data_IF_346415655691
#
_entry.id   IF_346415655691
#
_cell.length_a   1.000
_cell.length_b   1.000
_cell.length_c   1.000
_cell.angle_alpha   90.00
_cell.angle_beta   90.00
_cell.angle_gamma   90.00
#
_symmetry.space_group_name_H-M   'P 1'
#
loop_
_entity.id
_entity.type
_entity.pdbx_description
1 polymer ?
#
# COMPACT_ATOMS: atom_id res chain seq x y z
N UNK A 1 -11.73 6.26 4.32
CA UNK A 1 -12.53 6.91 5.31
C UNK A 1 -11.91 6.01 6.56
N UNK A 2 -11.88 7.13 7.52
CA UNK A 2 -11.20 6.48 9.06
C UNK A 2 -12.37 5.92 9.70
N UNK A 3 -12.34 4.53 10.08
CA UNK A 3 -13.32 4.12 11.46
C UNK A 3 -12.52 4.15 12.44
N UNK A 4 -13.21 5.41 13.21
CA UNK A 4 -12.45 5.20 14.62
C UNK A 4 -13.06 4.61 15.04
N UNK A 5 -12.42 3.63 15.85
CA UNK A 5 -13.07 2.78 16.73
C UNK A 5 -12.27 3.12 18.16
N UNK A 6 -13.22 3.92 18.62
CA UNK A 6 -12.85 4.42 20.05
C UNK A 6 -13.52 3.09 21.62
N UNK A 7 -11.77 2.79 21.66
CA UNK A 7 -12.11 1.32 22.36
C UNK A 7 -12.46 2.21 23.87
N UNK A 8 -14.03 2.24 24.33
CA UNK A 8 -14.31 2.41 25.54
C UNK A 8 -14.91 1.21 26.14
N UNK A 9 -14.97 0.09 26.32
CA UNK A 9 -15.57 -0.93 27.29
C UNK A 9 -16.78 -1.35 26.23
N UNK A 10 -17.06 -0.95 25.55
CA UNK A 10 -18.40 -1.71 24.34
C UNK A 10 -17.97 -0.76 23.15
N UNK A 11 -18.11 -2.03 21.73
CA UNK A 11 -17.76 -1.33 20.51
C UNK A 11 -19.07 -0.20 20.25
N UNK A 12 -18.92 0.73 19.82
CA UNK A 12 -19.80 1.69 19.60
C UNK A 12 -19.61 2.13 18.04
N UNK A 13 -20.10 1.38 17.22
CA UNK A 13 -20.19 1.80 15.53
C UNK A 13 -21.12 2.84 15.99
N UNK A 14 -19.81 4.31 15.20
CA UNK A 14 -20.21 5.54 14.52
C UNK A 14 -20.81 5.14 12.92
N UNK A 15 -22.01 5.03 12.25
CA UNK A 15 -22.03 5.22 11.39
C UNK A 15 -21.95 6.82 11.00
N UNK A 16 -21.04 6.98 10.28
CA UNK A 16 -20.89 8.18 9.14
C UNK A 16 -21.81 8.15 8.17
N UNK A 17 -22.70 8.72 8.19
CA UNK A 17 -23.29 9.13 6.37
C UNK A 17 -22.65 9.34 5.27
N UNK A 18 -22.11 8.95 4.87
CA UNK A 18 -21.04 9.02 3.45
C UNK A 18 -21.94 9.70 2.79
N UNK A 19 -22.46 10.94 2.42
CA UNK A 19 -22.97 11.45 1.00
C UNK A 19 -22.02 11.35 0.26
N UNK A 20 -22.57 10.21 -0.76
CA UNK A 20 -22.10 9.95 -2.28
C UNK A 20 -21.93 11.16 -2.79
N UNK A 21 -21.56 12.48 -2.68
CA UNK A 21 -21.19 13.35 -3.91
C UNK A 21 -20.60 13.05 -4.69
N UNK A 22 -20.93 12.33 -5.97
CA UNK A 22 -20.69 12.05 -7.08
C UNK A 22 -19.39 12.83 -7.15
N UNK A 23 -18.27 13.05 -7.30
CA UNK A 23 -17.22 13.63 -7.94
C UNK A 23 -17.17 14.23 -9.50
N UNK A 24 -17.95 15.15 -9.80
CA UNK A 24 -17.81 15.29 -11.20
C UNK A 24 -16.26 15.83 -11.31
N UNK A 25 -15.44 16.59 -10.42
CA UNK A 25 -14.35 17.25 -10.43
C UNK A 25 -13.71 16.74 -11.50
N UNK A 26 -13.13 17.40 -12.47
CA UNK A 26 -12.27 16.98 -13.25
C UNK A 26 -10.73 17.28 -13.27
N UNK A 27 -10.09 17.95 -11.90
CA UNK A 27 -9.31 18.18 -11.74
C UNK A 27 -8.59 17.23 -11.31
N UNK A 28 -7.07 17.21 -11.08
CA UNK A 28 -6.27 15.86 -10.41
C UNK A 28 -5.12 16.24 -10.46
N UNK A 29 -4.63 16.37 -8.86
CA UNK A 29 -3.47 17.08 -8.62
C UNK A 29 -2.39 15.83 -8.40
N UNK A 30 -1.29 16.21 -9.21
CA UNK A 30 -0.08 15.20 -8.57
C UNK A 30 1.42 16.30 -7.94
N UNK A 31 1.30 15.69 -7.16
CA UNK A 31 2.78 15.96 -6.19
C UNK A 31 3.75 15.09 -6.14
N UNK A 32 5.49 15.55 -6.33
CA UNK A 32 6.25 14.22 -6.50
C UNK A 32 7.09 15.58 -5.09
N UNK A 33 7.64 14.70 -4.06
CA UNK A 33 8.45 14.86 -2.94
C UNK A 33 10.17 14.07 -3.16
N UNK A 34 11.00 14.76 -3.56
CA UNK A 34 12.33 13.77 -4.06
C UNK A 34 13.66 14.47 -3.23
N UNK A 35 13.92 13.60 -2.42
CA UNK A 35 15.30 13.29 -1.86
C UNK A 35 16.46 13.75 -3.32
N UNK A 36 16.72 15.02 -2.49
CA UNK A 36 17.98 15.76 -3.45
C UNK A 36 19.80 15.85 -3.08
N UNK A 37 19.55 14.51 -1.81
CA UNK A 37 20.96 14.50 -1.26
C UNK A 37 21.96 14.19 -2.06
N UNK A 38 23.32 13.74 -1.76
CA UNK A 38 24.30 13.49 -2.70
C UNK A 38 23.86 11.71 -3.25
N UNK A 39 23.73 10.90 -2.23
CA UNK A 39 23.29 9.69 -2.60
C UNK A 39 22.23 9.31 -3.88
N UNK A 40 21.26 10.34 -3.77
CA UNK A 40 20.05 10.05 -5.01
C UNK A 40 20.87 10.18 -6.26
N UNK A 41 22.04 10.49 -6.24
CA UNK A 41 22.63 11.03 -7.88
C UNK A 41 22.31 10.17 -9.17
N UNK A 42 22.33 9.23 -9.52
CA UNK A 42 21.84 7.99 -10.04
C UNK A 42 20.18 7.94 -10.65
N UNK A 43 19.58 8.17 -9.39
CA UNK A 43 18.66 8.22 -9.17
C UNK A 43 17.54 8.99 -9.62
N UNK A 44 18.16 10.26 -9.69
CA UNK A 44 17.45 11.59 -9.84
C UNK A 44 17.60 11.72 -11.54
N UNK A 45 18.80 10.99 -12.13
CA UNK A 45 18.93 10.95 -13.47
C UNK A 45 18.10 10.38 -14.22
N UNK A 46 17.66 9.35 -13.71
CA UNK A 46 16.48 8.04 -14.15
C UNK A 46 15.27 8.78 -13.85
N UNK A 47 14.99 9.43 -12.42
CA UNK A 47 13.73 9.91 -12.46
C UNK A 47 13.14 11.00 -12.88
N UNK A 48 14.37 11.67 -13.37
CA UNK A 48 13.65 13.16 -14.37
C UNK A 48 13.19 12.44 -15.58
N UNK A 49 13.82 11.79 -16.12
CA UNK A 49 13.07 11.05 -17.24
C UNK A 49 11.87 10.29 -17.46
N UNK A 50 11.93 9.15 -16.00
CA UNK A 50 10.45 8.81 -15.79
C UNK A 50 9.54 9.76 -15.44
N UNK A 51 9.45 10.82 -14.25
CA UNK A 51 8.52 11.41 -14.17
C UNK A 51 8.16 12.41 -15.22
N UNK A 52 9.00 12.74 -16.43
CA UNK A 52 8.32 13.87 -17.63
C UNK A 52 7.42 12.43 -18.17
N UNK A 53 7.90 11.30 -18.72
CA UNK A 53 6.95 10.53 -19.44
C UNK A 53 5.54 9.86 -18.79
N UNK A 54 5.58 9.71 -17.15
CA UNK A 54 4.33 9.39 -16.68
C UNK A 54 3.65 10.81 -16.72
N UNK A 55 4.10 11.93 -15.96
CA UNK A 55 3.09 12.99 -16.54
C UNK A 55 2.57 13.16 -17.82
N UNK A 56 2.86 12.42 -19.03
CA UNK A 56 2.83 13.40 -20.48
C UNK A 56 1.59 11.88 -20.54
N UNK A 57 1.51 10.58 -20.13
CA UNK A 57 0.72 9.18 -20.39
C UNK A 57 -0.16 9.49 -19.86
N UNK A 58 0.02 9.88 -18.06
CA UNK A 58 -1.43 10.07 -17.24
C UNK A 58 -2.16 10.90 -18.08
N UNK A 59 -1.62 12.10 -18.53
CA UNK A 59 -2.54 12.93 -19.36
C UNK A 59 -3.38 12.50 -20.52
N UNK A 60 -2.78 11.57 -21.14
CA UNK A 60 -2.80 11.14 -22.43
C UNK A 60 -4.29 9.98 -22.19
N UNK A 61 -3.55 9.45 -21.16
CA UNK A 61 -4.84 8.18 -20.79
C UNK A 61 -6.25 8.66 -20.40
N UNK A 62 -6.13 9.76 -19.81
CA UNK A 62 -7.34 10.41 -19.52
C UNK A 62 -7.55 11.67 -19.86
N UNK A 63 -8.13 12.30 -21.20
CA UNK A 63 -7.73 13.84 -21.76
C UNK A 63 -9.17 14.48 -21.66
N UNK A 64 -9.94 13.75 -20.81
CA UNK A 64 -11.31 14.66 -19.97
C UNK A 64 -10.78 15.25 -18.89
N UNK A 65 -9.76 14.96 -18.14
CA UNK A 65 -9.19 15.14 -17.25
C UNK A 65 -8.15 16.40 -16.85
N UNK A 66 -8.19 17.20 -15.97
CA UNK A 66 -7.81 18.22 -15.88
C UNK A 66 -5.96 18.28 -14.54
N UNK A 67 -5.16 17.86 -15.04
CA UNK A 67 -4.00 17.68 -14.45
C UNK A 67 -2.95 19.06 -14.01
N UNK A 68 -2.68 19.18 -13.06
CA UNK A 68 -1.82 19.61 -12.55
C UNK A 68 -0.65 18.85 -11.23
N UNK A 69 0.51 19.69 -11.65
CA UNK A 69 1.50 19.20 -11.24
C UNK A 69 2.63 20.45 -10.16
N UNK A 70 2.84 19.87 -9.36
CA UNK A 70 3.78 20.04 -8.45
C UNK A 70 5.33 19.53 -7.83
N UNK A 71 6.40 20.16 -7.55
CA UNK A 71 7.47 19.63 -7.11
C UNK A 71 7.74 20.03 -6.04
N UNK A 72 8.63 19.19 -5.11
CA UNK A 72 9.36 20.07 -4.03
C UNK A 72 10.77 18.62 -3.87
N UNK A 73 11.38 19.43 -3.53
CA UNK A 73 12.83 18.63 -3.92
C UNK A 73 13.89 18.84 -2.81
N UNK A 74 13.92 18.06 -1.84
CA UNK A 74 14.52 18.34 -0.49
C UNK A 74 15.98 18.21 -0.05
N UNK A 75 16.83 18.31 1.07
CA UNK A 75 18.22 18.31 1.20
C UNK A 75 18.06 17.77 2.66
N UNK A 76 19.61 17.69 3.48
CA UNK A 76 19.36 18.07 4.70
C UNK A 76 19.94 19.27 5.48
N UNK A 77 19.68 19.62 7.10
CA UNK A 77 19.77 20.68 7.27
C UNK A 77 20.53 21.95 7.63
N UNK A 78 21.99 20.53 6.85
CA UNK A 78 23.01 21.31 6.81
C UNK A 78 23.57 21.73 5.32
N UNK A 79 22.99 21.88 4.16
CA UNK A 79 23.02 22.12 3.13
C UNK A 79 23.16 23.51 2.61
N UNK A 80 23.47 23.15 1.01
CA UNK A 80 23.19 24.57 0.53
C UNK A 80 21.77 25.52 0.61
N UNK A 81 20.97 24.36 0.53
CA UNK A 81 19.15 24.51 1.01
C UNK A 81 18.71 23.86 1.58
N UNK A 82 17.77 23.36 2.42
CA UNK A 82 16.87 23.03 2.91
C UNK A 82 16.07 22.08 1.64
N UNK A 83 15.09 23.16 1.51
CA UNK A 83 14.01 22.45 0.08
C UNK A 83 14.12 23.67 -1.33
N UNK A 84 13.44 23.09 -2.45
CA UNK A 84 13.33 23.73 -3.49
C UNK A 84 12.02 23.19 -3.99
N UNK A 85 10.72 24.25 -4.61
CA UNK A 85 9.41 23.66 -4.91
C UNK A 85 8.90 24.75 -5.91
N UNK A 86 7.76 23.84 -6.64
CA UNK A 86 7.32 24.34 -7.64
C UNK A 86 5.91 24.09 -7.06
N UNK A 87 4.65 25.31 -6.89
CA UNK A 87 3.68 24.99 -7.12
C UNK A 87 2.96 24.07 -8.13
N UNK A 88 1.72 23.88 -7.88
CA UNK A 88 1.11 23.25 -8.62
C UNK A 88 0.82 23.99 -10.10
N UNK A 89 0.96 23.60 -11.28
CA UNK A 89 1.14 24.54 -12.94
C UNK A 89 0.00 23.01 -13.63
N UNK A 90 -0.51 23.84 -14.22
CA UNK A 90 -1.35 22.81 -15.30
C UNK A 90 -0.16 22.79 -17.07
N UNK A 91 0.84 23.30 -17.19
CA UNK A 91 1.43 23.63 -17.85
C UNK A 91 2.91 22.35 -17.39
N UNK A 92 3.06 21.09 -18.75
CA UNK A 92 3.55 20.50 -18.32
C UNK A 92 5.57 20.68 -18.47
N UNK A 93 5.63 21.32 -19.37
CA UNK A 93 6.58 22.13 -19.54
C UNK A 93 7.72 22.79 -18.63
N UNK A 94 6.81 23.47 -17.95
CA UNK A 94 7.01 24.01 -16.78
C UNK A 94 7.52 23.20 -15.81
N UNK A 95 6.78 22.17 -15.34
CA UNK A 95 7.15 21.42 -14.46
C UNK A 95 8.38 20.34 -14.71
N UNK A 96 8.59 19.78 -16.15
CA UNK A 96 9.72 19.47 -16.55
C UNK A 96 10.81 20.25 -16.56
N UNK A 97 10.77 21.60 -16.76
CA UNK A 97 11.87 22.66 -16.36
C UNK A 97 12.67 22.57 -14.97
N UNK A 98 11.50 22.84 -13.94
CA UNK A 98 11.73 22.73 -12.30
C UNK A 98 12.34 21.37 -12.43
N UNK A 99 11.64 20.41 -12.95
CA UNK A 99 12.78 18.77 -12.20
C UNK A 99 14.14 18.77 -13.23
N UNK A 100 14.08 19.11 -13.91
CA UNK A 100 15.21 19.44 -15.23
C UNK A 100 16.53 20.03 -14.10
N UNK A 101 16.10 20.97 -14.05
CA UNK A 101 17.46 22.08 -13.10
C UNK A 101 17.50 21.07 -11.70
N UNK A 102 16.96 20.36 -11.36
CA UNK A 102 17.53 19.70 -10.41
C UNK A 102 18.26 18.76 -10.37
N UNK A 103 19.52 18.39 -9.35
CA UNK A 103 20.46 17.75 -8.96
C UNK A 103 20.77 17.15 -7.66
N UNK A 104 21.17 16.19 -7.18
CA UNK A 104 21.54 15.58 -6.12
C UNK A 104 23.33 16.39 -5.79
N UNK A 105 23.36 16.45 -4.66
CA UNK A 105 24.08 16.85 -3.61
C UNK A 105 23.98 17.23 -2.09
N UNK A 106 25.24 17.45 -1.46
CA UNK A 106 24.69 17.42 0.10
C UNK A 106 24.56 15.74 0.23
N UNK A 107 24.06 16.41 1.64
CA UNK A 107 24.20 15.24 3.00
C UNK A 107 25.43 14.91 3.63
N UNK A 108 24.98 14.06 4.33
CA UNK A 108 26.85 14.10 5.50
C UNK A 108 26.48 13.00 6.24
N UNK A 109 25.34 12.68 6.51
CA UNK A 109 25.01 11.36 7.68
C UNK A 109 24.06 10.78 6.70
N UNK A 110 23.08 9.57 7.24
CA UNK A 110 22.36 9.25 6.75
C UNK A 110 20.84 9.06 6.72
N UNK A 111 20.47 10.08 7.94
CA UNK A 111 19.46 10.26 7.91
C UNK A 111 18.88 11.99 7.72
N UNK A 112 17.89 12.19 6.54
CA UNK A 112 17.88 13.48 5.80
C UNK A 112 16.20 14.05 6.44
N UNK A 113 16.27 14.96 5.64
CA UNK A 113 15.25 16.08 6.10
C UNK A 113 13.43 15.30 5.57
N UNK A 114 13.15 14.55 5.13
CA UNK A 114 11.85 13.76 5.15
C UNK A 114 10.91 14.82 5.48
N UNK A 115 10.80 14.67 6.64
CA UNK A 115 9.90 15.66 7.52
C UNK A 115 9.34 16.84 6.45
N UNK A 116 10.58 17.74 6.43
CA UNK A 116 10.86 18.75 5.33
C UNK A 116 10.05 18.62 4.58
N UNK A 117 10.66 17.95 3.13
CA UNK A 117 9.84 17.70 1.93
C UNK A 117 8.42 17.66 2.08
N UNK A 118 8.12 17.09 2.98
CA UNK A 118 6.79 16.63 3.10
C UNK A 118 5.68 17.30 4.01
N UNK A 119 6.25 18.04 4.62
CA UNK A 119 5.40 19.30 5.18
C UNK A 119 5.54 20.46 4.31
N UNK A 120 6.21 20.90 3.00
CA UNK A 120 6.00 21.46 1.97
C UNK A 120 5.01 21.22 0.64
N UNK A 121 5.26 20.06 0.92
CA UNK A 121 3.99 19.14 0.23
C UNK A 121 2.66 19.28 0.69
N UNK A 122 2.72 18.87 1.78
CA UNK A 122 1.17 18.57 2.37
C UNK A 122 0.90 20.03 2.64
N UNK A 123 1.78 21.08 3.67
CA UNK A 123 0.51 22.26 3.98
C UNK A 123 1.00 23.36 3.27
N UNK A 124 2.01 23.15 2.57
CA UNK A 124 2.49 24.86 1.93
C UNK A 124 1.90 24.49 0.09
N UNK A 125 2.21 23.27 -0.39
CA UNK A 125 1.17 23.08 -1.63
C UNK A 125 0.12 23.69 -1.91
N UNK A 126 -0.90 24.23 -2.55
CA UNK A 126 -1.85 24.85 -3.24
C UNK A 126 -3.04 23.42 -3.42
N UNK A 127 -3.25 22.34 -3.00
CA UNK A 127 -3.98 21.07 -3.38
C UNK A 127 -5.12 21.82 -3.67
N UNK A 128 -6.14 21.37 -4.51
CA UNK A 128 -7.69 21.50 -5.33
C UNK A 128 -8.21 21.10 -4.37
N UNK A 129 -9.44 22.22 -3.71
CA UNK A 129 -10.46 21.50 -2.82
C UNK A 129 -11.48 20.35 -3.03
N UNK A 130 -11.71 20.60 -4.34
CA UNK A 130 -11.92 19.80 -5.48
C UNK A 130 -11.99 18.84 -5.91
N UNK A 131 -10.52 18.51 -5.66
CA UNK A 131 -9.54 17.53 -6.86
C UNK A 131 -10.23 16.09 -7.00
N UNK A 132 -10.51 15.80 -7.56
CA UNK A 132 -10.96 14.26 -8.00
C UNK A 132 -10.02 13.35 -7.25
N UNK A 133 -9.02 13.23 -7.37
CA UNK A 133 -7.35 12.80 -6.77
C UNK A 133 -6.29 13.63 -6.38
N UNK A 134 -6.03 13.12 -5.41
CA UNK A 134 -4.75 14.23 -5.04
C UNK A 134 -3.60 13.29 -4.34
N UNK A 135 -2.28 13.12 -5.19
CA UNK A 135 -1.37 12.22 -5.15
C UNK A 135 0.06 12.72 -4.86
N UNK A 136 0.33 11.87 -3.90
CA UNK A 136 1.91 12.23 -3.27
C UNK A 136 2.75 11.30 -3.81
N UNK A 137 3.90 11.40 -4.69
CA UNK A 137 4.83 10.27 -4.44
C UNK A 137 5.93 10.70 -3.67
N UNK A 138 6.37 10.46 -3.00
CA UNK A 138 7.52 10.34 -2.10
C UNK A 138 9.02 9.14 -2.37
N UNK A 139 9.80 10.21 -2.91
CA UNK A 139 10.79 8.96 -3.66
C UNK A 139 12.21 10.03 -2.69
N UNK A 140 13.02 8.77 -1.92
CA UNK A 140 13.78 8.58 -1.29
C UNK A 140 14.78 7.26 -1.05
N UNK A 141 16.10 7.81 -0.60
CA UNK A 141 17.07 6.74 -0.17
C UNK A 141 17.13 6.32 1.25
N UNK A 142 16.73 7.32 2.08
CA UNK A 142 17.03 7.24 3.17
C UNK A 142 15.91 7.81 3.99
N UNK A 143 15.95 7.53 5.92
CA UNK A 143 15.26 7.63 7.04
C UNK A 143 15.29 9.51 7.15
N UNK A 144 14.03 9.57 7.68
CA UNK A 144 13.78 11.12 8.24
C UNK A 144 14.84 10.65 10.06
N UNK A 145 15.50 12.18 10.11
CA UNK A 145 15.91 11.84 11.19
C UNK A 145 15.35 11.38 12.85
N UNK A 146 16.23 10.21 13.45
CA UNK A 146 15.23 9.66 14.23
C UNK A 146 15.05 10.31 15.90
N UNK A 147 14.90 11.63 15.88
CA UNK A 147 14.58 12.34 16.62
C UNK A 147 12.89 12.21 17.58
N UNK A 148 12.47 12.77 18.61
CA UNK A 148 10.91 12.65 19.41
C UNK A 148 10.12 13.42 17.99
N UNK A 149 10.54 15.06 18.30
CA UNK A 149 10.08 16.11 17.20
C UNK A 149 9.74 15.51 15.59
N UNK A 150 10.76 15.08 15.15
CA UNK A 150 10.96 14.53 13.96
C UNK A 150 9.55 13.25 13.78
N UNK A 151 9.78 12.06 14.04
CA UNK A 151 8.16 11.30 14.68
C UNK A 151 7.19 11.31 15.01
N UNK A 152 6.94 12.72 15.80
CA UNK A 152 5.93 13.00 16.10
C UNK A 152 5.45 14.16 14.71
N UNK A 153 6.37 15.10 14.52
CA UNK A 153 5.74 15.58 12.84
C UNK A 153 5.16 14.81 11.63
N UNK A 154 6.15 13.42 11.63
CA UNK A 154 5.99 12.67 10.39
C UNK A 154 4.55 11.60 10.63
N UNK A 155 3.99 11.66 11.88
CA UNK A 155 2.98 10.87 12.59
C UNK A 155 2.11 12.18 12.15
N UNK A 156 1.90 13.24 12.28
CA UNK A 156 1.37 14.56 12.23
C UNK A 156 1.04 14.82 10.93
N UNK A 157 2.03 15.02 9.85
CA UNK A 157 2.10 14.86 8.26
C UNK A 157 0.79 13.38 7.46
N UNK A 158 1.23 12.60 7.97
CA UNK A 158 0.43 11.65 7.77
C UNK A 158 -0.53 11.61 8.00
N UNK A 159 -1.53 11.94 8.92
CA UNK A 159 -3.03 12.65 9.58
C UNK A 159 -3.26 13.58 8.88
N UNK A 160 -2.55 14.61 8.87
CA UNK A 160 -3.08 15.64 7.69
C UNK A 160 -3.31 15.52 5.99
N UNK A 161 -2.13 14.27 5.73
CA UNK A 161 -2.22 14.03 4.87
C UNK A 161 -3.46 13.43 4.10
N UNK A 162 -3.51 12.29 5.29
CA UNK A 162 -5.54 11.85 5.21
C UNK A 162 -6.47 12.47 5.15
N UNK A 163 -6.60 13.56 6.20
CA UNK A 163 -7.71 14.43 6.70
C UNK A 163 -8.01 15.41 5.31
N UNK A 164 -6.44 15.50 4.34
CA UNK A 164 -6.71 16.67 3.04
C UNK A 164 -7.43 15.17 1.87
N UNK A 165 -7.11 14.10 2.25
CA UNK A 165 -7.67 13.12 0.99
C UNK A 165 -6.10 12.83 -0.08
N UNK A 166 -5.38 13.52 0.78
CA UNK A 166 -3.87 13.46 -0.38
C UNK A 166 -3.21 12.04 0.09
N UNK A 167 -3.19 11.18 -0.83
CA UNK A 167 -2.95 9.75 -0.86
C UNK A 167 -1.43 9.53 -1.07
N UNK A 168 -0.25 9.93 -0.34
CA UNK A 168 0.79 9.03 -0.14
C UNK A 168 1.46 8.10 -0.68
N UNK A 169 1.97 7.97 -1.81
CA UNK A 169 2.99 7.05 -2.10
C UNK A 169 4.17 6.93 -1.98
N UNK A 170 4.90 6.23 -1.24
CA UNK A 170 6.03 6.10 -1.58
C UNK A 170 7.07 4.97 -2.32
N UNK A 171 7.89 5.46 -3.01
CA UNK A 171 9.07 4.92 -4.13
C UNK A 171 10.11 4.72 -3.29
N UNK A 172 10.82 3.80 -2.55
CA UNK A 172 11.76 3.64 -1.78
C UNK A 172 13.03 3.28 -3.47
N UNK A 173 14.10 4.18 -3.18
CA UNK A 173 15.36 3.82 -3.76
C UNK A 173 16.26 2.94 -3.76
N UNK A 174 17.21 3.23 -4.23
CA UNK A 174 18.22 2.01 -3.10
C UNK A 174 19.21 2.47 -1.69
N UNK A 175 19.51 1.99 -0.89
CA UNK A 175 19.91 2.19 0.46
C UNK A 175 19.20 2.10 1.48
N UNK A 176 17.70 2.12 1.80
CA UNK A 176 17.37 2.43 2.43
C UNK A 176 16.96 1.59 3.53
N UNK A 177 16.79 1.22 4.48
CA UNK A 177 16.50 0.39 5.53
C UNK A 177 15.48 0.10 6.27
N UNK A 178 15.41 -1.08 6.58
CA UNK A 178 14.14 -1.80 7.31
C UNK A 178 13.18 -1.12 8.23
N UNK A 179 13.81 -0.46 8.84
CA UNK A 179 12.08 0.52 9.32
C UNK A 179 12.13 1.68 8.86
N UNK A 180 13.48 2.38 7.60
CA UNK A 180 12.48 3.49 6.39
C UNK A 180 11.65 2.64 5.89
N UNK A 181 11.28 1.44 5.21
CA UNK A 181 10.60 0.79 4.71
C UNK A 181 9.20 0.13 5.46
N UNK A 182 9.49 0.44 6.74
CA UNK A 182 8.37 0.24 7.50
C UNK A 182 7.83 1.48 7.92
N UNK A 183 7.88 2.17 7.72
CA UNK A 183 7.58 3.64 8.10
C UNK A 183 7.02 3.86 6.86
N UNK A 184 7.79 4.07 5.58
CA UNK A 184 6.99 4.36 4.08
C UNK A 184 5.70 3.46 3.63
N UNK A 185 5.89 2.27 4.26
CA UNK A 185 4.40 1.42 4.36
C UNK A 185 3.32 1.73 5.18
N UNK A 186 3.44 2.15 6.57
CA UNK A 186 2.76 2.34 7.39
C UNK A 186 1.89 4.45 6.71
N UNK A 187 3.07 5.02 6.26
CA UNK A 187 2.27 6.76 5.61
C UNK A 187 1.38 6.46 4.47
N UNK A 188 1.85 5.31 3.83
CA UNK A 188 1.18 5.08 2.61
C UNK A 188 -0.20 3.93 2.87
N UNK A 189 0.04 3.35 3.84
CA UNK A 189 -1.41 2.46 4.12
C UNK A 189 -2.10 3.47 5.32
N UNK A 190 -1.64 4.56 6.08
CA UNK A 190 -2.40 5.18 6.37
C UNK A 190 -3.14 6.81 5.80
N UNK A 191 -2.97 6.69 4.39
CA UNK A 191 -3.50 7.88 3.38
C UNK A 191 -3.70 7.25 2.25
N UNK A 192 -4.30 5.53 2.40
CA UNK A 192 -4.88 4.91 1.00
C UNK A 192 -4.13 5.04 0.16
N UNK A 193 -2.54 5.12 0.17
CA UNK A 193 -1.59 5.24 -1.03
C UNK A 193 -0.86 3.77 -1.50
N UNK A 194 -0.19 3.43 -2.08
CA UNK A 194 0.54 2.39 -2.22
C UNK A 194 1.69 2.53 -1.88
N UNK A 195 3.08 1.79 -1.58
CA UNK A 195 4.03 1.75 -1.38
C UNK A 195 4.71 0.73 -2.47
N UNK A 196 5.89 1.49 -3.41
CA UNK A 196 6.83 0.99 -4.03
C UNK A 196 8.09 0.77 -3.92
N UNK A 197 8.70 0.56 -4.42
CA UNK A 197 10.39 0.29 -4.75
C UNK A 197 11.15 0.09 -6.06
N UNK A 198 12.36 0.44 -6.01
CA UNK A 198 12.87 0.31 -7.24
C UNK A 198 13.64 -0.99 -6.82
N UNK A 199 14.37 -1.40 -8.05
CA UNK A 199 14.86 -2.96 -7.53
C UNK A 199 16.14 -2.83 -8.43
N UNK A 200 17.39 -3.95 -7.58
CA UNK A 200 18.52 -3.81 -9.02
C UNK A 200 17.98 -3.91 -10.54
N UNK A 201 17.12 -4.45 -10.63
CA UNK A 201 17.10 -4.65 -12.36
C UNK A 201 16.46 -2.86 -13.13
N UNK A 202 16.44 -2.53 -12.15
CA UNK A 202 16.39 -0.65 -12.53
C UNK A 202 17.67 -0.24 -13.44
N UNK A 203 18.62 -0.69 -13.17
CA UNK A 203 20.30 -0.31 -13.57
C UNK A 203 20.30 0.74 -12.83
N UNK A 204 19.59 1.51 -12.22
CA UNK A 204 19.67 2.84 -10.95
C UNK A 204 20.33 2.82 -9.90
N UNK A 205 20.97 3.30 -9.12
CA UNK A 205 21.60 3.05 -7.92
C UNK A 205 22.07 2.07 -7.52
N UNK A 206 22.35 2.14 -6.05
CA UNK A 206 23.19 1.55 -4.92
C UNK A 206 22.34 -0.18 -5.04
N UNK A 207 22.64 -0.84 -4.45
CA UNK A 207 22.19 -2.50 -3.98
C UNK A 207 20.97 -1.72 -3.41
N UNK A 208 19.81 -2.15 -3.90
CA UNK A 208 18.25 -2.47 -3.38
C UNK A 208 17.91 -3.39 -2.29
N UNK A 209 17.06 -2.94 -1.07
CA UNK A 209 16.68 -3.97 -0.49
C UNK A 209 16.05 -5.34 -1.18
N UNK A 210 16.29 -6.17 -0.84
CA UNK A 210 15.17 -7.68 -1.47
C UNK A 210 13.79 -7.25 -0.51
N UNK A 211 12.60 -7.42 -1.59
CA UNK A 211 11.40 -7.65 -0.85
C UNK A 211 11.01 -8.16 -0.01
N UNK A 212 10.28 -7.81 0.72
CA UNK A 212 10.15 -8.90 1.98
C UNK A 212 9.06 -10.13 1.47
N UNK A 213 8.38 -10.11 0.55
CA UNK A 213 7.65 -11.31 0.07
C UNK A 213 8.37 -11.86 -1.13
N UNK A 214 8.12 -13.38 -1.15
CA UNK A 214 8.73 -14.20 -2.27
C UNK A 214 8.76 -14.28 -3.63
N UNK A 215 7.47 -13.80 -3.56
CA UNK A 215 7.18 -13.41 -4.80
C UNK A 215 6.68 -12.04 -5.34
N UNK A 216 7.42 -11.38 -5.97
CA UNK A 216 6.94 -10.21 -6.49
C UNK A 216 7.63 -10.22 -8.11
N UNK A 217 6.36 -9.35 -9.06
CA UNK A 217 6.50 -9.46 -10.21
C UNK A 217 7.70 -7.72 -10.38
N UNK A 218 8.27 -8.07 -11.40
CA UNK A 218 9.43 -6.41 -11.54
C UNK A 218 8.46 -6.16 -12.69
N UNK A 219 8.10 -4.41 -12.65
CA UNK A 219 7.84 -3.28 -13.97
C UNK A 219 8.57 -2.68 -13.84
N UNK A 220 8.25 -2.30 -14.79
CA UNK A 220 9.14 -0.62 -15.16
C UNK A 220 8.55 0.58 -14.17
N UNK A 221 9.73 1.08 -13.38
CA UNK A 221 9.01 2.20 -12.55
C UNK A 221 7.48 3.16 -13.47
N UNK A 222 8.12 3.35 -14.47
CA UNK A 222 6.81 4.24 -15.08
C UNK A 222 5.55 3.32 -15.53
N UNK A 223 5.63 2.65 -15.80
CA UNK A 223 4.08 1.16 -15.94
C UNK A 223 3.79 1.36 -14.36
N UNK A 224 4.18 1.03 -13.29
CA UNK A 224 3.86 1.44 -12.09
C UNK A 224 3.33 2.25 -11.40
N UNK A 225 3.85 3.72 -11.49
CA UNK A 225 3.69 4.89 -11.59
C UNK A 225 2.15 5.16 -12.35
N UNK A 226 1.90 5.15 -13.47
CA UNK A 226 0.73 5.28 -14.65
C UNK A 226 -0.04 4.54 -14.01
N UNK A 227 0.04 3.31 -13.46
CA UNK A 227 -1.15 2.27 -12.99
C UNK A 227 -1.92 2.75 -12.16
N UNK A 228 -0.63 3.10 -10.75
CA UNK A 228 -1.13 3.81 -9.64
C UNK A 228 -1.77 5.04 -9.67
N UNK A 229 -1.45 6.18 -10.52
CA UNK A 229 -1.93 7.50 -10.84
C UNK A 229 -3.82 6.73 -11.29
N UNK A 230 -3.84 5.67 -12.52
CA UNK A 230 -4.84 5.28 -12.78
C UNK A 230 -5.96 4.71 -12.02
N UNK A 231 -5.48 3.49 -10.84
CA UNK A 231 -6.22 3.10 -10.03
C UNK A 231 -6.70 4.46 -9.25
N UNK A 232 -6.09 5.56 -8.93
CA UNK A 232 -6.33 6.77 -7.71
C UNK A 232 -6.77 7.38 -8.29
N UNK A 233 -6.90 7.67 -9.79
CA UNK A 233 -8.22 8.43 -10.42
C UNK A 233 -9.66 7.94 -10.93
N UNK A 234 -9.41 6.09 -10.93
CA UNK A 234 -10.68 5.30 -11.76
C UNK A 234 -11.70 5.59 -10.18
N UNK A 235 -12.98 6.25 -10.84
CA UNK A 235 -13.94 6.15 -9.42
C UNK A 235 -15.38 5.49 -10.62
N UNK A 236 -16.06 4.87 -9.21
CA UNK A 236 -16.90 3.79 -9.88
C UNK A 236 -18.15 5.26 -10.39
N UNK A 237 -18.75 4.51 -11.65
CA UNK A 237 -19.86 5.60 -12.14
C UNK A 237 -20.44 5.84 -11.53
N UNK A 238 -21.32 7.38 -11.44
CA UNK A 238 -22.08 7.81 -10.52
C UNK A 238 -23.63 6.86 -10.38
N UNK A 239 -24.24 6.50 -11.51
CA UNK A 239 -25.07 5.74 -11.30
C UNK A 239 -25.04 4.46 -10.94
N UNK A 240 -23.54 3.75 -11.29
CA UNK A 240 -23.78 2.50 -10.61
C UNK A 240 -23.64 2.69 -8.99
N UNK A 241 -22.73 3.58 -8.53
CA UNK A 241 -22.72 3.68 -6.93
C UNK A 241 -23.60 4.42 -6.55
N UNK A 242 -24.67 5.06 -7.22
CA UNK A 242 -26.14 5.40 -6.58
C UNK A 242 -27.28 4.05 -7.01
N UNK A 243 -26.88 3.30 -7.69
CA UNK A 243 -27.74 1.63 -7.27
C UNK A 243 -27.40 1.16 -6.59
N UNK A 244 -25.69 0.39 -6.47
CA UNK A 244 -25.38 0.40 -5.23
C UNK A 244 -25.43 0.83 -3.77
N UNK A 245 -25.61 2.12 -3.55
CA UNK A 245 -26.43 2.82 -2.33
C UNK A 245 -28.06 2.69 -1.95
N UNK A 246 -28.62 2.79 -3.31
CA UNK A 246 -29.76 2.15 -3.26
C UNK A 246 -30.18 1.26 -2.40
N UNK A 247 -29.50 -0.08 -3.26
CA UNK A 247 -29.24 -1.88 -2.63
C UNK A 247 -28.81 -1.87 -1.18
N UNK A 248 -27.45 -1.07 -0.76
CA UNK A 248 -27.02 -0.50 0.43
C UNK A 248 -28.19 -0.33 1.02
N UNK A 249 -29.00 0.59 0.97
CA UNK A 249 -29.92 1.08 2.18
C UNK A 249 -31.19 0.21 1.78
N UNK A 250 -31.18 -0.38 1.44
CA UNK A 250 -32.07 -2.00 1.77
C UNK A 250 -31.64 -2.81 2.59
N UNK A 251 -30.39 -2.60 2.68
CA UNK A 251 -30.17 -3.81 3.99
C UNK A 251 -29.76 -3.07 5.17
N UNK A 252 -29.62 -1.70 5.08
CA UNK A 252 -29.84 -0.73 6.66
C UNK A 252 -30.96 -0.48 6.73
N UNK A 253 -32.31 -0.70 6.30
CA UNK A 253 -33.44 -0.44 6.60
C UNK A 253 -33.90 -1.78 7.81
N UNK A 254 -33.32 -3.28 7.19
CA UNK A 254 -33.99 -4.28 8.13
C UNK A 254 -32.62 -4.38 9.18
N UNK A 255 -31.67 -3.34 8.99
CA UNK A 255 -30.86 -3.45 10.59
C UNK A 255 -30.86 -2.42 11.62
N UNK A 256 -31.91 -1.61 11.69
CA UNK A 256 -32.24 -1.10 12.69
C UNK A 256 -32.26 -1.92 14.11
N UNK A 257 -31.00 -2.24 14.19
CA UNK A 257 -30.71 -2.60 15.81
C UNK A 257 -30.90 -1.57 16.65
N UNK A 258 -31.77 -1.24 17.24
CA UNK A 258 -32.55 -0.47 18.66
C UNK A 258 -31.23 -1.25 19.71
N UNK A 259 -30.15 -1.18 19.77
CA UNK A 259 -29.12 -1.72 21.11
C UNK A 259 -30.02 -1.18 22.03
N UNK A 260 -31.00 -1.65 22.65
CA UNK A 260 -31.58 -1.65 24.31
C UNK A 260 -30.52 -3.07 24.68
N UNK A 261 -30.06 -2.70 25.41
CA UNK A 261 -29.59 -3.54 26.61
C UNK A 261 -29.74 -4.97 26.77
N UNK A 262 -28.92 -5.77 26.47
CA UNK A 262 -29.13 -7.55 26.93
C UNK A 262 -29.76 -7.72 25.80
N UNK A 263 -30.08 -8.80 24.88
CA UNK A 263 -29.78 -10.08 24.04
C UNK A 263 -29.63 -9.46 22.60
N UNK A 264 -28.30 -10.57 22.60
CA UNK A 264 -28.21 -11.08 21.01
C UNK A 264 -28.63 -12.10 20.73
N UNK A 265 -29.67 -12.33 20.31
CA UNK A 265 -30.10 -13.20 19.64
C UNK A 265 -29.51 -13.18 18.14
N UNK A 266 -28.74 -14.12 17.74
CA UNK A 266 -28.75 -14.50 16.49
C UNK A 266 -29.79 -15.05 15.76
N UNK A 267 -30.28 -14.11 14.41
CA UNK A 267 -31.59 -14.35 13.57
C UNK A 267 -30.85 -15.27 12.41
N UNK A 268 -30.30 -16.15 12.30
CA UNK A 268 -30.06 -16.21 10.77
C UNK A 268 -31.18 -15.61 9.77
N UNK A 269 -30.82 -14.99 8.87
CA UNK A 269 -31.82 -14.59 8.20
C UNK A 269 -30.84 -15.26 6.51
N UNK A 270 -31.22 -15.94 6.40
CA UNK A 270 -30.42 -16.67 4.93
C UNK A 270 -29.99 -15.61 3.48
N UNK A 271 -28.89 -14.85 3.75
CA UNK A 271 -28.43 -13.90 2.56
C UNK A 271 -28.44 -14.74 1.55
N UNK A 272 -29.37 -14.69 0.75
CA UNK A 272 -29.17 -15.24 -0.85
C UNK A 272 -27.96 -14.75 -1.17
N UNK A 273 -26.81 -15.62 -1.46
CA UNK A 273 -26.07 -14.73 -2.00
C UNK A 273 -25.82 -14.85 -3.76
N UNK A 274 -26.19 -13.85 -3.97
CA UNK A 274 -26.33 -13.46 -5.34
C UNK A 274 -24.95 -12.27 -5.58
N UNK A 275 -23.89 -12.38 -6.17
CA UNK A 275 -23.31 -11.60 -6.73
C UNK A 275 -22.00 -10.56 -5.99
N UNK A 276 -21.77 -11.39 -5.37
CA UNK A 276 -19.96 -11.03 -4.56
C UNK A 276 -18.94 -11.27 -5.63
N UNK A 277 -18.85 -10.40 -6.25
CA UNK A 277 -17.46 -10.50 -6.90
C UNK A 277 -16.47 -10.88 -6.13
N UNK A 278 -15.95 -12.55 -6.83
CA UNK A 278 -15.62 -13.83 -6.16
C UNK A 278 -13.65 -12.53 -5.66
N UNK A 279 -13.97 -13.12 -4.35
CA UNK A 279 -12.38 -12.53 -3.53
C UNK A 279 -11.72 -13.23 -4.20
N UNK A 280 -10.37 -12.90 -4.73
CA UNK A 280 -9.29 -13.81 -5.86
C UNK A 280 -9.12 -14.53 -4.53
N UNK A 281 -8.92 -16.11 -4.69
CA UNK A 281 -8.76 -16.98 -3.81
C UNK A 281 -7.20 -16.59 -3.53
N UNK A 282 -7.11 -16.69 -2.29
CA UNK A 282 -5.48 -16.47 -1.76
C UNK A 282 -5.63 -17.64 -0.20
N UNK A 283 -3.79 -18.01 -0.78
CA UNK A 283 -3.66 -18.74 0.20
C UNK A 283 -2.43 -18.43 1.19
N UNK A 284 -2.09 -18.43 2.60
CA UNK A 284 -0.77 -18.83 3.30
C UNK A 284 -0.90 -19.88 4.05
N UNK A 285 1.35 -19.95 4.18
CA UNK A 285 1.34 -20.97 5.32
C UNK A 285 3.05 -20.11 5.91
N UNK A 286 2.70 -20.30 7.82
CA UNK A 286 3.89 -20.08 8.23
C UNK A 286 4.17 -20.42 9.46
N UNK A 287 5.23 -20.42 9.91
CA UNK A 287 6.54 -19.97 9.60
C UNK A 287 6.47 -21.04 8.58
N UNK A 288 8.03 -20.44 7.85
CA UNK A 288 8.82 -21.63 7.07
C UNK A 288 10.11 -20.31 6.74
N UNK A 289 11.20 -20.88 7.06
CA UNK A 289 11.54 -22.38 8.01
C UNK A 289 10.45 -22.41 9.13
N UNK A 290 10.53 -23.90 9.66
CA UNK A 290 9.61 -24.02 11.13
C UNK A 290 10.93 -24.41 11.61
N UNK A 291 10.59 -24.66 13.37
CA UNK A 291 10.74 -25.82 13.95
C UNK A 291 10.29 -26.66 15.02
N UNK A 292 9.02 -26.80 14.43
CA UNK A 292 7.76 -27.13 14.77
C UNK A 292 6.38 -27.71 14.45
N UNK A 293 5.73 -26.46 14.05
CA UNK A 293 4.46 -25.90 13.59
C UNK A 293 4.41 -24.85 12.29
N UNK A 294 3.22 -25.57 11.17
CA UNK A 294 2.99 -24.38 10.26
C UNK A 294 1.58 -24.04 10.52
N UNK A 295 1.03 -22.73 9.95
CA UNK A 295 -0.25 -22.62 10.35
C UNK A 295 -0.67 -21.88 8.77
N UNK A 296 -1.37 -22.35 8.13
CA UNK A 296 -1.88 -22.67 7.05
C UNK A 296 -3.42 -22.15 7.11
N UNK A 297 -3.56 -21.20 5.99
CA UNK A 297 -4.24 -20.23 5.89
C UNK A 297 -5.03 -20.06 4.72
N UNK A 298 -6.47 -19.71 4.77
CA UNK A 298 -7.06 -19.41 3.00
C UNK A 298 -8.38 -18.65 2.96
N UNK A 299 -8.64 -17.94 2.25
CA UNK A 299 -9.32 -17.35 1.88
C UNK A 299 -10.87 -17.87 1.65
N UNK A 300 -10.50 -19.38 1.27
CA UNK A 300 -12.03 -19.74 1.34
C UNK A 300 -11.85 -21.59 1.88
N UNK A 301 -12.93 -21.84 2.15
CA UNK A 301 -12.97 -23.16 2.52
C UNK A 301 -12.08 -24.35 1.16
N UNK A 302 -10.75 -24.82 2.18
CA UNK A 302 -10.31 -25.95 1.46
C UNK A 302 -10.57 -27.41 1.77
N UNK A 303 -11.27 -28.43 1.14
CA UNK A 303 -12.12 -29.52 1.57
C UNK A 303 -10.98 -30.57 2.04
N UNK A 304 -9.74 -30.89 1.01
CA UNK A 304 -8.26 -31.45 1.69
C UNK A 304 -7.31 -30.84 1.34
N UNK A 305 -6.35 -30.45 2.52
CA UNK A 305 -4.77 -30.26 2.34
C UNK A 305 -3.94 -31.45 2.87
N UNK A 306 -3.34 -31.95 1.63
CA UNK A 306 -2.50 -33.11 1.90
C UNK A 306 -0.52 -32.16 2.14
N UNK A 307 -0.13 -32.87 3.41
CA UNK A 307 1.30 -32.85 3.35
C UNK A 307 1.87 -33.98 3.55
N UNK A 308 2.83 -33.55 2.42
CA UNK A 308 3.68 -34.79 2.39
C UNK A 308 5.26 -35.01 2.57
N UNK A 309 5.92 -35.60 2.37
CA UNK A 309 7.56 -35.56 2.15
C UNK A 309 8.66 -35.26 1.30
N UNK A 310 9.27 -35.45 0.86
CA UNK A 310 9.86 -35.68 -0.05
C UNK A 310 9.91 -36.90 -1.10
N UNK A 311 9.39 -38.01 -0.86
CA UNK A 311 9.17 -39.58 -1.25
C UNK A 311 7.76 -39.38 -1.38
N UNK A 312 7.31 -38.60 -1.33
CA UNK A 312 5.64 -38.49 -1.57
C UNK A 312 5.09 -38.94 -0.57
N UNK A 313 5.08 -39.94 0.42
CA UNK A 313 4.49 -40.14 1.62
C UNK A 313 3.77 -39.01 2.43
N UNK A 314 2.60 -39.40 2.21
CA UNK A 314 1.56 -38.70 3.02
C UNK A 314 2.06 -38.89 4.59
N UNK A 315 1.94 -37.34 4.88
CA UNK A 315 2.14 -37.43 6.45
C UNK A 315 1.03 -36.76 7.72
N UNK A 316 0.54 -35.97 6.72
CA UNK A 316 -0.39 -35.37 7.36
C UNK A 316 -1.58 -35.10 6.32
N UNK A 317 -3.12 -35.16 6.81
CA UNK A 317 -4.08 -34.52 6.18
C UNK A 317 -4.66 -33.65 7.25
N UNK A 318 -5.55 -32.25 6.76
CA UNK A 318 -6.47 -31.63 7.38
C UNK A 318 -7.42 -31.50 6.53
N UNK A 319 -8.87 -31.59 6.95
CA UNK A 319 -10.45 -31.73 6.53
C UNK A 319 -10.62 -30.35 6.63
N UNK A 320 -11.35 -29.84 5.71
CA UNK A 320 -12.46 -28.88 6.05
C UNK A 320 -11.72 -27.38 6.55
N UNK A 321 -10.72 -26.96 6.29
CA UNK A 321 -10.23 -25.89 6.39
C UNK A 321 -11.05 -24.70 6.34
N UNK A 322 -11.29 -24.25 7.51
CA UNK A 322 -12.36 -23.01 7.80
C UNK A 322 -11.19 -21.55 7.51
N UNK A 323 -12.03 -20.62 6.50
CA UNK A 323 -11.38 -19.64 6.40
C UNK A 323 -11.13 -18.54 7.17
N UNK A 324 -11.76 -18.14 7.87
CA UNK A 324 -11.65 -17.48 9.64
C UNK A 324 -10.54 -18.12 10.71
N UNK A 325 -10.17 -19.30 10.45
CA UNK A 325 -9.43 -19.34 11.28
C UNK A 325 -7.57 -20.38 11.00
N UNK A 326 -6.83 -20.26 12.12
CA UNK A 326 -5.89 -20.63 11.58
C UNK A 326 -5.68 -21.96 11.88
N UNK A 327 -5.58 -22.81 10.61
CA UNK A 327 -5.15 -24.70 10.51
C UNK A 327 -3.96 -24.88 10.80
N UNK A 328 -3.72 -25.73 11.64
CA UNK A 328 -2.41 -25.76 12.21
C UNK A 328 -1.82 -26.91 12.19
N UNK A 329 -0.24 -27.07 11.43
CA UNK A 329 -0.03 -28.44 10.93
C UNK A 329 1.40 -29.12 11.77
N UNK A 330 1.29 -30.19 12.58
CA UNK A 330 2.41 -30.47 13.84
C UNK A 330 3.12 -31.11 13.07
N UNK A 331 4.45 -31.10 13.11
CA UNK A 331 5.65 -31.38 12.58
C UNK A 331 6.16 -31.83 13.57
N UNK A 332 6.15 -31.78 14.54
CA UNK A 332 6.99 -32.52 15.65
C UNK A 332 7.95 -33.62 15.97
N UNK A 333 6.56 -34.84 15.16
CA UNK A 333 7.47 -35.96 15.24
C UNK A 333 7.73 -36.28 13.82
N UNK A 334 8.06 -35.35 13.11
CA UNK A 334 8.92 -35.85 11.81
C UNK A 334 10.61 -35.19 12.00
N UNK A 335 10.92 -35.99 10.58
CA UNK A 335 12.56 -35.81 10.79
C UNK A 335 12.67 -34.54 9.87
N UNK A 336 14.00 -33.57 9.75
CA UNK A 336 14.60 -32.32 9.34
C UNK A 336 14.08 -32.40 8.31
N UNK A 337 14.22 -31.65 7.63
CA UNK A 337 13.70 -31.45 5.90
C UNK A 337 12.86 -30.87 5.34
N UNK A 338 12.31 -31.36 4.00
CA UNK A 338 11.38 -30.60 3.44
C UNK A 338 10.01 -31.33 3.06
N UNK A 339 8.74 -30.31 3.06
CA UNK A 339 7.90 -31.23 3.17
C UNK A 339 7.03 -30.59 2.21
N UNK A 340 5.91 -31.35 1.68
CA UNK A 340 4.92 -30.11 0.74
C UNK A 340 3.42 -30.38 0.54
N UNK A 341 3.30 -28.99 0.88
CA UNK A 341 1.38 -29.30 1.07
C UNK A 341 0.84 -29.16 -0.22
N UNK A 342 0.04 -29.38 -0.13
CA UNK A 342 -0.81 -30.08 -1.61
C UNK A 342 -2.13 -30.07 -1.20
N UNK A 343 -3.24 -29.55 -2.11
CA UNK A 343 -4.67 -29.15 -2.30
C UNK A 343 -5.13 -28.94 -3.59
N UNK A 344 -6.19 -28.80 -3.96
CA UNK A 344 -7.07 -28.75 -5.36
C UNK A 344 -8.36 -27.95 -4.65
N UNK A 345 -8.52 -26.75 -5.30
CA UNK A 345 -9.20 -26.02 -5.20
C UNK A 345 -9.68 -25.15 -6.31
N UNK A 346 -11.34 -25.49 -6.73
CA UNK A 346 -11.81 -25.06 -8.62
C UNK A 346 -10.97 -25.57 -9.31
N UNK A 347 -10.65 -26.71 -9.37
CA UNK A 347 -10.18 -27.72 -10.03
C UNK A 347 -8.35 -27.54 -10.46
N UNK A 348 -8.30 -26.71 -9.84
CA UNK A 348 -6.59 -26.15 -10.27
C UNK A 348 -5.99 -27.00 -8.57
N UNK A 349 -4.49 -27.21 -8.76
CA UNK A 349 -3.68 -27.34 -7.67
C UNK A 349 -3.37 -26.31 -7.33
N UNK A 350 -2.37 -26.38 -6.16
CA UNK A 350 -1.71 -25.72 -5.49
C UNK A 350 -0.99 -26.56 -4.80
N UNK A 351 0.50 -26.16 -4.75
CA UNK A 351 1.03 -26.35 -3.63
C UNK A 351 2.45 -25.53 -3.18
N UNK A 352 3.22 -25.81 -1.59
CA UNK A 352 3.61 -25.15 -1.01
C UNK A 352 4.78 -26.29 -0.38
N UNK A 353 5.97 -25.38 -0.22
CA UNK A 353 7.27 -26.07 0.09
C UNK A 353 7.06 -25.50 2.02
N UNK A 354 7.16 -26.31 2.68
CA UNK A 354 7.72 -26.02 4.21
C UNK A 354 8.70 -26.75 4.50
N UNK A 355 10.19 -26.00 4.63
CA UNK A 355 10.84 -26.50 5.01
C UNK A 355 11.42 -26.25 6.94
N UNK A 356 11.34 -28.04 7.56
CA UNK A 356 11.55 -28.17 8.94
C UNK A 356 12.95 -28.45 9.59
N UNK A 357 13.58 -27.69 10.46
CA UNK A 357 14.60 -27.02 11.09
C UNK A 357 14.72 -27.17 12.41
N UNK A 358 14.71 -28.49 13.23
CA UNK A 358 15.19 -28.46 14.65
C UNK A 358 16.40 -28.03 14.82
N UNK A 359 16.53 -27.71 15.86
CA UNK A 359 18.01 -27.58 16.25
C UNK A 359 18.17 -28.76 16.92
N UNK A 360 19.34 -29.56 17.20
CA UNK A 360 20.30 -30.41 17.13
C UNK A 360 20.35 -29.49 18.79
N UNK A 361 19.66 -30.41 19.54
CA UNK A 361 20.00 -30.81 21.13
C UNK A 361 21.58 -31.17 21.63
#
# INVERSE_FOLDING_TARGET
QLIDIEYQQRFAFKAVEISAACHTSKNVDIAFVVDATGSMGDEISYLKQEMNDVMYKSKMAFPGLSFRYANVYYRDTRDAYLYKKQDFTRTLSESSAFINQQGAGGGGDYEEAVEVGLEQAIDSLKWSIDARARILFVILDAPPHNTYDTRKKMKSLAKKAAAKGIRIIPIAASGINKNTELLMRAMAQCTNGTYLFITDHSGAGNSHIRPTTDTFKVKSLNTLMVVTITNQIEVMDCSKAQQLMQDSTFILKDTLITIDTLNVQYHDSIIQRDTFKQLAFDWSYYPNPTNAYVYFNSSVLIPKVFIYDLRGTLVQVMENTDPETKQKIDLRQYANGTYLIHFVYEGKKYSGKVILIKELN
#
